data_IF_650426599527
#
_entry.id   IF_650426599527
#
_cell.length_a   1.000
_cell.length_b   1.000
_cell.length_c   1.000
_cell.angle_alpha   90.00
_cell.angle_beta   90.00
_cell.angle_gamma   90.00
#
_symmetry.space_group_name_H-M   'P 1'
#
loop_
_entity.id
_entity.type
_entity.pdbx_description
1 polymer ?
#
# COMPACT_ATOMS: atom_id res chain seq x y z
N UNK A 1 26.62 -32.08 21.04
CA UNK A 1 26.79 -30.81 20.30
C UNK A 1 25.96 -31.39 19.10
N UNK A 2 24.41 -30.88 19.36
CA UNK A 2 23.61 -30.61 18.44
C UNK A 2 23.61 -29.75 17.72
N UNK A 3 23.70 -29.86 15.92
CA UNK A 3 23.52 -28.49 15.46
C UNK A 3 22.38 -28.43 15.14
N UNK A 4 22.06 -27.38 15.36
CA UNK A 4 20.69 -26.66 14.57
C UNK A 4 20.98 -26.23 13.68
N UNK A 5 20.34 -27.37 13.35
CA UNK A 5 19.80 -26.85 11.08
C UNK A 5 19.18 -26.04 11.32
N UNK A 6 19.52 -24.52 10.95
CA UNK A 6 18.20 -23.70 10.35
C UNK A 6 17.90 -24.13 9.54
N UNK A 7 16.59 -24.74 9.32
CA UNK A 7 15.86 -24.66 8.31
C UNK A 7 14.85 -23.19 8.01
N UNK A 8 15.49 -22.48 6.96
CA UNK A 8 14.95 -21.65 6.19
C UNK A 8 13.89 -22.19 5.67
N UNK A 9 12.32 -22.43 6.32
CA UNK A 9 11.64 -22.74 5.28
C UNK A 9 11.02 -21.49 4.26
N UNK A 10 11.49 -21.83 2.83
CA UNK A 10 11.03 -20.71 1.82
C UNK A 10 9.10 -20.80 1.91
N UNK A 11 8.70 -19.29 1.95
CA UNK A 11 7.29 -19.14 1.62
C UNK A 11 7.03 -19.59 0.53
N UNK A 12 5.92 -20.86 0.91
CA UNK A 12 5.20 -21.44 -0.64
C UNK A 12 4.06 -20.82 -1.64
N UNK A 13 3.41 -19.83 -0.82
CA UNK A 13 2.08 -19.54 -1.03
C UNK A 13 1.83 -17.91 -0.70
N UNK A 14 2.65 -17.37 0.36
CA UNK A 14 2.75 -15.74 1.05
C UNK A 14 3.99 -15.18 0.15
N UNK A 15 3.17 -14.22 -0.72
CA UNK A 15 3.97 -12.97 -1.43
C UNK A 15 4.66 -11.90 -0.63
N UNK A 16 5.40 -11.20 -1.06
CA UNK A 16 5.54 -9.42 -0.53
C UNK A 16 4.23 -9.02 0.12
N UNK A 17 3.04 -9.27 -0.52
CA UNK A 17 1.46 -8.44 -0.27
C UNK A 17 0.48 -9.29 -0.02
N UNK A 18 0.70 -10.91 0.94
CA UNK A 18 -0.28 -11.67 0.97
C UNK A 18 -0.28 -12.70 -0.38
N UNK A 19 -1.14 -13.54 -0.19
CA UNK A 19 -1.73 -14.31 -1.50
C UNK A 19 -2.09 -13.54 -2.26
N UNK A 20 -1.73 -13.89 -3.53
CA UNK A 20 -2.09 -13.21 -4.88
C UNK A 20 -2.50 -14.31 -5.94
N UNK A 21 -3.09 -13.65 -6.54
CA UNK A 21 -3.19 -14.50 -8.07
C UNK A 21 -4.56 -14.57 -9.18
N UNK A 22 -4.43 -14.90 -9.85
CA UNK A 22 -5.70 -14.87 -10.93
C UNK A 22 -7.19 -16.03 -10.67
N UNK A 23 -8.23 -15.26 -10.18
CA UNK A 23 -9.42 -16.04 -9.92
C UNK A 23 -9.49 -17.53 -10.80
N UNK A 24 -10.18 -18.39 -10.11
CA UNK A 24 -10.06 -19.64 -10.58
C UNK A 24 -8.99 -20.04 -10.48
N UNK A 25 -7.97 -19.70 -10.36
CA UNK A 25 -6.58 -20.52 -10.78
C UNK A 25 -6.06 -20.61 -8.88
N UNK A 26 -4.96 -21.53 -8.90
CA UNK A 26 -4.32 -22.09 -7.45
C UNK A 26 -3.22 -20.95 -7.16
N UNK A 27 -3.77 -19.82 -5.79
CA UNK A 27 -3.53 -20.47 -4.82
C UNK A 27 -5.18 -19.19 -4.81
N UNK A 28 -5.90 -18.73 -5.38
CA UNK A 28 -7.14 -18.59 -5.79
C UNK A 28 -8.17 -18.80 -5.91
N UNK A 29 -9.04 -19.91 -5.44
CA UNK A 29 -9.57 -21.01 -5.40
C UNK A 29 -10.74 -21.01 -3.93
N UNK A 30 -12.17 -21.09 -4.00
CA UNK A 30 -12.65 -20.88 -2.73
C UNK A 30 -12.15 -22.39 -2.10
N UNK A 31 -11.93 -23.50 -2.07
CA UNK A 31 -11.38 -24.64 -1.69
C UNK A 31 -9.90 -23.77 -0.50
N UNK A 32 -8.88 -23.54 -1.45
CA UNK A 32 -7.77 -23.03 -0.94
C UNK A 32 -8.01 -21.60 0.23
N UNK A 33 -8.75 -20.91 -0.52
CA UNK A 33 -9.23 -19.40 0.84
C UNK A 33 -9.59 -20.19 2.21
N UNK A 34 -11.13 -21.36 1.95
CA UNK A 34 -11.43 -21.56 3.41
C UNK A 34 -10.33 -22.21 3.92
N UNK A 35 -9.33 -22.66 3.40
CA UNK A 35 -8.48 -23.85 4.21
C UNK A 35 -7.32 -23.02 4.55
N UNK A 36 -7.15 -21.80 3.90
CA UNK A 36 -6.16 -20.65 4.61
C UNK A 36 -6.74 -20.21 5.95
N UNK A 37 -7.83 -19.66 5.38
CA UNK A 37 -8.94 -18.86 6.79
C UNK A 37 -8.72 -20.31 7.74
N UNK A 38 -9.04 -21.57 8.06
CA UNK A 38 -8.85 -22.47 9.16
C UNK A 38 -7.39 -22.33 9.46
N UNK A 39 -6.40 -22.60 8.49
CA UNK A 39 -5.47 -22.07 9.23
C UNK A 39 -4.74 -21.03 9.75
N UNK A 40 -5.10 -19.79 9.17
CA UNK A 40 -5.09 -18.53 9.86
C UNK A 40 -6.00 -18.94 11.65
N UNK A 41 -7.19 -18.87 11.68
CA UNK A 41 -7.36 -18.92 12.44
C UNK A 41 -6.76 -19.88 13.55
N UNK A 42 -6.72 -21.39 13.50
CA UNK A 42 -5.66 -22.08 14.44
C UNK A 42 -4.13 -21.24 14.93
N UNK A 43 -3.69 -20.59 14.34
CA UNK A 43 -2.41 -19.89 14.50
C UNK A 43 -2.84 -18.63 15.20
N UNK A 44 -3.83 -17.70 14.89
CA UNK A 44 -3.87 -16.57 15.57
C UNK A 44 -4.83 -16.25 16.57
N UNK A 45 -5.67 -17.06 16.52
CA UNK A 45 -6.93 -17.13 17.33
C UNK A 45 -7.29 -18.99 17.95
N UNK A 46 -6.43 -19.60 18.34
CA UNK A 46 -6.25 -21.36 18.68
C UNK A 46 -7.54 -21.29 19.80
N UNK A 47 -8.09 -19.66 20.61
CA UNK A 47 -9.24 -20.40 21.74
C UNK A 47 -9.89 -19.42 21.16
N UNK A 48 -10.56 -19.62 19.44
CA UNK A 48 -11.84 -18.62 19.75
C UNK A 48 -11.61 -17.28 19.45
N UNK A 49 -12.56 -16.06 19.31
CA UNK A 49 -12.33 -14.77 19.48
C UNK A 49 -13.22 -13.87 18.40
N UNK A 50 -12.33 -13.04 17.79
CA UNK A 50 -12.97 -12.42 16.74
C UNK A 50 -12.56 -11.59 16.10
N UNK A 51 -12.57 -12.24 14.26
CA UNK A 51 -11.51 -11.78 12.93
C UNK A 51 -12.70 -10.36 12.57
N UNK A 52 -11.99 -9.57 11.76
CA UNK A 52 -12.62 -8.57 10.74
C UNK A 52 -12.47 -8.89 9.75
N UNK A 53 -13.38 -9.31 8.39
CA UNK A 53 -13.19 -9.52 6.93
C UNK A 53 -13.73 -7.59 6.40
N UNK A 54 -12.98 -7.62 5.65
CA UNK A 54 -13.41 -6.43 4.35
C UNK A 54 -12.81 -6.78 3.56
N UNK A 55 -13.25 -6.44 1.98
CA UNK A 55 -13.38 -6.42 0.30
C UNK A 55 -12.82 -5.30 0.05
N UNK A 56 -12.67 -5.48 -1.05
CA UNK A 56 -12.97 -4.24 -2.39
C UNK A 56 -13.76 -4.41 -3.08
N UNK A 57 -14.05 -4.10 -4.08
CA UNK A 57 -15.36 -3.83 -5.13
C UNK A 57 -15.10 -4.61 -6.06
N UNK A 58 -14.35 -5.62 -6.10
CA UNK A 58 -13.89 -7.06 -7.34
C UNK A 58 -15.50 -8.21 -7.50
N UNK A 59 -16.01 -8.54 -8.27
CA UNK A 59 -16.84 -9.85 -8.25
C UNK A 59 -16.54 -10.89 -7.54
N UNK A 60 -15.05 -11.33 -7.49
CA UNK A 60 -14.84 -12.50 -6.55
C UNK A 60 -14.81 -12.04 -5.24
N UNK A 61 -14.78 -10.73 -4.64
CA UNK A 61 -14.51 -10.67 -3.61
C UNK A 61 -16.14 -10.96 -2.54
N UNK A 62 -17.00 -11.18 -3.15
CA UNK A 62 -18.06 -11.71 -2.85
C UNK A 62 -18.25 -13.06 -2.25
N UNK A 63 -17.72 -13.92 -3.54
CA UNK A 63 -17.40 -14.99 -3.33
C UNK A 63 -16.39 -15.70 -2.19
N UNK A 64 -15.22 -14.89 -2.08
CA UNK A 64 -13.80 -15.30 -1.21
C UNK A 64 -14.41 -14.69 0.12
N UNK A 65 -15.53 -13.52 0.12
CA UNK A 65 -16.21 -13.45 1.62
C UNK A 65 -16.88 -14.52 2.58
N UNK A 66 -17.88 -15.37 1.39
CA UNK A 66 -18.86 -16.14 1.96
C UNK A 66 -17.63 -17.60 2.47
N UNK A 67 -16.39 -17.91 1.37
CA UNK A 67 -15.52 -18.91 1.82
C UNK A 67 -14.87 -19.16 2.84
N UNK A 68 -14.25 -17.44 3.45
CA UNK A 68 -13.88 -16.86 4.71
C UNK A 68 -14.76 -16.95 5.90
N UNK A 69 -16.13 -16.74 5.78
CA UNK A 69 -17.13 -16.31 6.45
C UNK A 69 -17.42 -17.57 7.31
N UNK A 70 -17.61 -18.86 5.99
CA UNK A 70 -17.75 -20.36 6.44
C UNK A 70 -17.10 -20.64 6.81
N UNK A 71 -15.55 -20.98 6.50
CA UNK A 71 -14.83 -21.48 7.28
C UNK A 71 -14.02 -21.47 8.63
N UNK A 72 -14.09 -19.64 8.44
CA UNK A 72 -13.52 -18.95 10.33
C UNK A 72 -14.88 -19.09 11.33
N UNK A 73 -16.19 -19.24 10.77
CA UNK A 73 -17.47 -19.74 11.91
C UNK A 73 -17.25 -21.32 12.03
N UNK A 74 -16.90 -22.01 11.18
CA UNK A 74 -16.47 -23.65 11.26
C UNK A 74 -15.23 -23.60 12.41
N UNK A 75 -14.66 -22.85 12.13
CA UNK A 75 -13.49 -22.79 13.21
C UNK A 75 -13.65 -22.28 15.22
N UNK A 76 -14.93 -21.52 14.99
CA UNK A 76 -15.01 -20.78 16.80
C UNK A 76 -15.03 -19.70 16.65
N UNK A 77 -14.48 -18.95 15.34
CA UNK A 77 -14.30 -17.52 15.30
C UNK A 77 -15.60 -16.73 14.77
N UNK A 78 -16.18 -15.34 15.65
CA UNK A 78 -16.58 -14.78 15.23
C UNK A 78 -16.57 -14.26 14.50
N UNK A 79 -17.08 -13.50 13.27
CA UNK A 79 -16.50 -12.86 11.75
C UNK A 79 -17.47 -11.34 11.78
N UNK A 80 -16.74 -10.49 11.89
CA UNK A 80 -17.04 -9.40 11.84
C UNK A 80 -17.03 -8.94 9.96
N UNK A 81 -18.16 -8.74 9.22
CA UNK A 81 -18.24 -8.43 7.89
C UNK A 81 -18.41 -6.78 7.36
N UNK A 82 -17.67 -6.33 6.52
CA UNK A 82 -17.19 -4.53 6.39
C UNK A 82 -17.69 -4.54 5.23
N UNK A 83 -17.76 -5.66 4.90
CA UNK A 83 -18.01 -5.77 3.05
C UNK A 83 -17.28 -4.72 2.18
N UNK A 84 -17.45 -3.95 1.52
CA UNK A 84 -16.10 -3.14 0.36
C UNK A 84 -16.32 -2.25 1.60
N UNK A 85 -14.58 -1.52 1.92
CA UNK A 85 -14.23 -1.43 2.74
C UNK A 85 -12.76 -0.77 2.12
N UNK A 86 -11.84 0.38 2.30
CA UNK A 86 -10.34 0.32 2.31
C UNK A 86 -9.78 -0.08 3.17
N UNK A 87 -8.75 -0.52 2.49
CA UNK A 87 -7.68 -1.65 3.30
C UNK A 87 -6.84 -0.92 4.63
N UNK A 88 -6.37 0.13 4.89
CA UNK A 88 -6.34 0.98 5.83
C UNK A 88 -7.64 1.10 7.40
N UNK A 89 -9.14 0.95 6.56
CA UNK A 89 -10.00 1.24 7.00
C UNK A 89 -10.22 -0.46 8.10
N UNK A 90 -10.16 -1.49 7.57
CA UNK A 90 -9.84 -2.66 7.68
C UNK A 90 -8.82 -2.65 8.76
N UNK A 91 -7.79 -2.42 8.69
CA UNK A 91 -6.23 -2.18 9.25
C UNK A 91 -6.99 -1.58 11.15
N UNK A 92 -7.63 -0.27 10.75
CA UNK A 92 -7.99 0.62 11.89
C UNK A 92 -9.14 -0.28 12.94
N UNK A 93 -10.27 -1.20 11.98
CA UNK A 93 -11.16 -1.71 12.37
C UNK A 93 -10.88 -2.40 13.40
N UNK A 94 -9.90 -3.28 12.60
CA UNK A 94 -8.70 -4.82 13.48
C UNK A 94 -8.49 -4.22 14.96
N UNK A 95 -7.96 -3.16 14.92
CA UNK A 95 -7.34 -2.88 15.81
C UNK A 95 -8.44 -2.08 17.04
N UNK A 96 -9.59 -1.35 16.74
CA UNK A 96 -10.45 -0.53 17.47
C UNK A 96 -11.11 -1.51 17.61
N UNK A 97 -11.84 -2.78 17.15
CA UNK A 97 -12.58 -3.79 17.89
C UNK A 97 -12.33 -5.05 18.86
N UNK A 98 -10.61 -4.86 19.00
CA UNK A 98 -9.95 -5.68 19.80
C UNK A 98 -10.05 -7.30 18.89
N UNK A 99 -9.99 -6.97 17.85
CA UNK A 99 -10.02 -8.42 17.14
C UNK A 99 -8.83 -9.16 16.86
N UNK A 100 -8.84 -10.32 16.83
CA UNK A 100 -7.79 -10.78 17.17
C UNK A 100 -6.89 -11.39 15.95
N UNK A 101 -7.33 -10.60 14.69
CA UNK A 101 -6.76 -10.45 13.56
C UNK A 101 -7.92 -10.29 12.22
N UNK A 102 -7.48 -9.33 11.30
CA UNK A 102 -8.02 -9.05 10.21
C UNK A 102 -7.83 -9.83 8.87
N UNK A 103 -8.64 -9.76 8.48
CA UNK A 103 -8.53 -10.47 6.43
C UNK A 103 -8.87 -9.61 5.74
N UNK A 104 -8.16 -8.96 4.90
CA UNK A 104 -8.79 -8.15 3.52
C UNK A 104 -8.39 -8.83 2.09
N UNK A 105 -9.71 -8.82 1.53
CA UNK A 105 -9.92 -9.43 0.40
C UNK A 105 -9.68 -8.37 -0.54
N UNK A 106 -8.14 -7.95 -1.15
CA UNK A 106 -8.03 -7.28 -2.09
C UNK A 106 -6.41 -7.56 -3.10
N UNK A 107 -6.46 -7.45 -4.44
CA UNK A 107 -5.71 -7.41 -5.06
C UNK A 107 -4.88 -6.00 -5.45
N UNK A 108 -5.38 -4.88 -4.60
CA UNK A 108 -4.94 -3.22 -5.11
C UNK A 108 -4.98 -2.87 -5.98
N UNK A 109 -4.11 -3.02 -7.08
CA UNK A 109 -3.79 -2.33 -7.75
C UNK A 109 -3.78 -3.05 -9.18
N UNK A 110 -4.04 -4.23 -9.59
CA UNK A 110 -4.35 -5.11 -10.45
C UNK A 110 -5.97 -5.12 -10.85
N UNK A 111 -6.11 -5.42 -12.13
CA UNK A 111 -7.34 -5.71 -12.50
C UNK A 111 -7.99 -6.83 -12.15
N UNK A 112 -9.99 -6.49 -12.19
CA UNK A 112 -10.80 -7.84 -11.82
C UNK A 112 -10.64 -9.02 -11.46
N UNK A 113 -9.42 -9.52 -12.52
CA UNK A 113 -9.54 -11.11 -12.45
C UNK A 113 -8.44 -11.32 -11.58
N UNK A 114 -7.80 -10.88 -10.78
CA UNK A 114 -6.73 -11.07 -9.89
C UNK A 114 -7.72 -10.93 -8.64
N UNK A 115 -7.37 -11.52 -7.88
CA UNK A 115 -7.75 -11.21 -6.20
C UNK A 115 -6.66 -12.02 -5.43
N UNK A 116 -6.71 -11.45 -3.72
CA UNK A 116 -5.68 -11.46 -3.00
C UNK A 116 -6.19 -11.53 -1.61
N UNK A 117 -5.33 -12.30 -0.65
CA UNK A 117 -5.46 -12.33 0.87
C UNK A 117 -4.61 -11.88 1.89
N UNK A 118 -4.67 -10.57 2.22
CA UNK A 118 -3.84 -10.02 3.45
C UNK A 118 -3.99 -9.87 4.78
N UNK A 119 -3.46 -11.26 6.07
CA UNK A 119 -3.67 -11.35 7.05
C UNK A 119 -3.31 -10.11 8.24
N UNK A 120 -3.63 -9.39 8.85
CA UNK A 120 -3.54 -8.60 10.09
C UNK A 120 -3.73 -9.43 11.09
N UNK A 121 -2.67 -8.91 11.96
CA UNK A 121 -2.48 -9.23 13.43
C UNK A 121 -3.55 -8.18 14.33
N UNK A 122 -3.38 -8.64 15.37
CA UNK A 122 -4.63 -7.67 16.10
C UNK A 122 -4.24 -5.94 16.16
N UNK A 123 -2.70 -5.85 16.19
CA UNK A 123 -2.85 -4.51 16.21
C UNK A 123 -3.11 -4.03 14.44
N UNK A 124 -3.61 -4.91 13.65
CA UNK A 124 -4.04 -4.17 12.45
C UNK A 124 -2.89 -3.79 11.31
N UNK A 125 -2.01 -4.50 11.50
CA UNK A 125 -0.68 -4.89 10.76
C UNK A 125 -0.52 -5.94 10.03
N UNK A 126 0.22 -6.22 9.11
CA UNK A 126 0.21 -7.21 8.09
C UNK A 126 1.05 -8.17 9.20
N UNK A 127 0.75 -9.53 9.33
CA UNK A 127 1.27 -10.76 10.24
C UNK A 127 2.67 -10.30 9.53
N UNK A 128 3.92 -10.88 10.33
CA UNK A 128 5.30 -11.36 9.88
C UNK A 128 5.50 -12.59 9.52
N UNK A 129 6.48 -12.83 8.51
CA UNK A 129 7.09 -13.99 8.22
C UNK A 129 7.01 -15.45 9.16
N UNK A 130 7.24 -15.47 10.41
CA UNK A 130 7.17 -16.25 11.30
C UNK A 130 5.47 -16.77 11.14
N UNK A 131 5.37 -15.79 10.96
CA UNK A 131 3.38 -16.18 11.24
C UNK A 131 3.13 -16.42 9.79
N UNK A 132 3.51 -16.28 9.02
CA UNK A 132 3.05 -16.24 7.74
C UNK A 132 3.49 -18.42 7.42
N UNK A 133 5.10 -18.61 7.75
CA UNK A 133 5.23 -19.90 7.85
C UNK A 133 4.33 -20.64 8.66
N UNK A 134 3.85 -20.32 9.95
CA UNK A 134 3.28 -20.84 10.83
C UNK A 134 2.20 -21.73 10.36
N UNK A 135 1.19 -20.93 9.55
CA UNK A 135 -0.10 -20.83 8.72
C UNK A 135 0.36 -21.67 7.67
N UNK A 136 1.16 -21.49 6.77
CA UNK A 136 1.32 -22.37 5.97
C UNK A 136 1.81 -23.64 6.08
N UNK A 137 2.12 -24.36 7.83
CA UNK A 137 2.30 -25.11 7.91
C UNK A 137 1.12 -25.87 8.48
N UNK A 138 0.73 -24.81 8.47
CA UNK A 138 -1.15 -25.38 9.20
C UNK A 138 -1.87 -26.06 7.88
N UNK A 139 -1.63 -25.74 6.39
CA UNK A 139 -2.93 -26.12 5.17
C UNK A 139 -2.61 -27.78 5.04
N UNK A 140 -1.35 -28.02 5.70
CA UNK A 140 -1.34 -29.31 4.78
C UNK A 140 -1.95 -30.22 5.87
N UNK A 141 -2.92 -29.63 7.06
CA UNK A 141 -3.90 -30.30 8.35
C UNK A 141 -5.28 -30.30 7.89
N UNK A 142 -6.02 -31.07 7.76
CA UNK A 142 -7.51 -30.96 7.65
C UNK A 142 -8.43 -30.26 8.42
N UNK A 143 -9.18 -29.07 7.56
CA UNK A 143 -9.82 -28.28 8.32
C UNK A 143 -10.98 -28.96 9.38
N UNK A 144 -10.70 -28.03 10.90
CA UNK A 144 -11.47 -28.52 11.45
C UNK A 144 -12.80 -27.57 11.73
N UNK A 145 -13.96 -28.72 11.75
CA UNK A 145 -15.58 -27.87 11.84
C UNK A 145 -15.61 -27.97 13.27
N UNK A 146 -16.37 -27.38 14.31
CA UNK A 146 -16.81 -27.16 15.59
C UNK A 146 -18.19 -27.84 16.02
N UNK A 147 -18.42 -28.57 16.79
CA UNK A 147 -19.94 -28.77 17.30
C UNK A 147 -20.95 -27.52 16.96
N UNK A 148 -21.92 -27.77 16.89
CA UNK A 148 -22.63 -26.48 16.98
C UNK A 148 -22.69 -25.39 18.07
N UNK A 149 -22.63 -26.04 19.42
CA UNK A 149 -22.87 -25.37 20.74
C UNK A 149 -21.22 -24.58 20.41
N UNK A 150 -20.15 -24.66 19.70
CA UNK A 150 -18.97 -23.91 20.21
C UNK A 150 -18.70 -23.15 18.35
N UNK A 151 -19.58 -23.09 17.74
CA UNK A 151 -19.80 -22.61 16.10
C UNK A 151 -19.55 -21.13 16.69
N UNK A 152 -18.52 -20.19 15.76
CA UNK A 152 -18.77 -18.94 15.57
C UNK A 152 -19.96 -18.04 14.86
N UNK A 153 -20.44 -16.98 14.73
CA UNK A 153 -21.72 -16.33 14.09
C UNK A 153 -20.86 -15.31 13.39
N UNK A 154 -21.67 -14.84 12.46
CA UNK A 154 -21.18 -13.85 11.24
C UNK A 154 -22.21 -12.53 11.74
N UNK A 155 -21.56 -11.18 12.13
CA UNK A 155 -22.12 -10.04 11.79
C UNK A 155 -21.67 -9.27 10.49
N UNK A 156 -22.92 -8.24 10.51
CA UNK A 156 -21.89 -7.02 9.88
C UNK A 156 -21.78 -5.84 10.66
N UNK A 157 -20.58 -5.18 10.59
CA UNK A 157 -20.70 -4.08 11.27
C UNK A 157 -20.86 -2.46 10.44
N UNK A 158 -22.24 -1.83 11.03
CA UNK A 158 -22.55 -1.15 10.52
C UNK A 158 -22.04 0.02 10.56
N UNK A 159 -21.30 0.53 12.07
CA UNK A 159 -20.41 1.55 12.65
C UNK A 159 -19.12 1.98 11.77
N UNK A 160 -18.58 0.63 11.45
CA UNK A 160 -17.04 0.88 11.46
C UNK A 160 -16.73 1.70 10.22
N UNK A 161 -17.73 2.21 9.10
CA UNK A 161 -17.31 3.08 8.31
C UNK A 161 -17.38 4.60 9.21
N UNK A 162 -18.23 4.66 10.25
CA UNK A 162 -18.27 6.07 10.97
C UNK A 162 -17.05 6.49 11.22
N UNK A 163 -16.74 5.10 12.77
CA UNK A 163 -15.80 5.48 13.16
C UNK A 163 -14.24 5.40 12.46
N UNK A 164 -14.11 5.13 11.24
CA UNK A 164 -13.32 5.19 10.57
C UNK A 164 -13.19 6.52 9.77
N UNK A 165 -13.93 6.70 9.45
CA UNK A 165 -14.15 8.25 8.91
C UNK A 165 -14.07 9.54 9.94
N UNK A 166 -14.17 9.06 11.35
CA UNK A 166 -14.22 10.21 11.92
C UNK A 166 -13.13 9.88 12.69
N UNK A 167 -12.75 8.71 12.41
CA UNK A 167 -10.69 8.86 13.07
C UNK A 167 -9.69 9.42 12.13
N UNK A 168 -9.81 8.90 10.75
CA UNK A 168 -9.03 10.06 9.48
C UNK A 168 -9.70 11.44 9.41
N UNK A 169 -10.93 11.81 9.91
CA UNK A 169 -11.09 13.82 9.83
C UNK A 169 -10.93 14.31 11.34
N UNK A 170 -10.33 13.20 12.27
CA UNK A 170 -9.96 13.69 13.58
C UNK A 170 -8.71 14.71 13.63
N UNK A 171 -8.01 14.65 12.40
CA UNK A 171 -6.78 15.53 12.63
C UNK A 171 -7.58 17.52 12.65
N UNK A 172 -8.56 17.28 12.01
CA UNK A 172 -8.92 18.37 11.98
C UNK A 172 -9.53 18.97 13.19
N UNK A 173 -9.46 20.44 13.50
CA UNK A 173 -10.12 20.33 14.79
C UNK A 173 -11.28 21.58 14.44
N UNK A 174 -11.26 22.38 13.34
CA UNK A 174 -12.07 23.37 13.19
C UNK A 174 -13.74 21.97 12.19
N UNK A 175 -14.44 22.97 12.53
CA UNK A 175 -15.64 22.71 11.41
C UNK A 175 -15.64 22.85 9.96
N UNK A 176 -15.86 21.99 9.13
CA UNK A 176 -15.52 22.22 7.62
C UNK A 176 -13.88 23.12 7.35
N UNK A 177 -12.93 22.53 7.57
CA UNK A 177 -12.28 22.78 7.15
C UNK A 177 -11.58 23.47 5.81
N UNK A 178 -12.22 22.30 4.99
CA UNK A 178 -11.70 22.41 3.63
C UNK A 178 -13.12 23.12 2.77
N UNK A 179 -13.73 23.82 3.54
CA UNK A 179 -15.19 24.65 2.48
C UNK A 179 -14.13 25.96 1.38
N UNK A 180 -13.09 25.70 1.36
CA UNK A 180 -12.67 26.66 0.57
C UNK A 180 -11.84 25.84 -0.71
N UNK A 181 -12.08 24.30 -0.71
CA UNK A 181 -11.05 23.54 -1.15
C UNK A 181 -12.26 23.09 -2.62
N UNK A 182 -12.26 23.02 -3.76
CA UNK A 182 -12.43 21.71 -5.16
C UNK A 182 -11.84 20.80 -5.12
N UNK A 183 -12.12 19.79 -5.00
CA UNK A 183 -11.29 18.78 -5.07
C UNK A 183 -12.10 17.81 -6.13
N UNK A 184 -11.29 17.26 -6.86
CA UNK A 184 -11.32 15.63 -7.84
C UNK A 184 -11.09 14.84 -7.16
N UNK A 185 -11.85 13.65 -6.49
CA UNK A 185 -11.36 12.40 -5.99
C UNK A 185 -11.89 10.97 -6.94
N UNK A 186 -10.35 10.64 -7.26
CA UNK A 186 -10.95 8.87 -8.23
C UNK A 186 -10.71 7.83 -7.40
N UNK A 187 -11.64 7.56 -6.98
CA UNK A 187 -11.34 6.32 -6.41
C UNK A 187 -11.15 4.89 -6.81
N UNK A 188 -10.84 4.70 -8.15
CA UNK A 188 -10.29 3.77 -9.38
C UNK A 188 -11.51 3.07 -8.98
N UNK A 189 -13.07 3.03 -9.06
CA UNK A 189 -14.18 1.98 -8.82
C UNK A 189 -13.66 1.05 -7.64
N UNK A 190 -12.96 0.75 -6.78
CA UNK A 190 -12.47 0.95 -5.71
C UNK A 190 -13.16 0.47 -4.42
N UNK A 191 -12.49 0.34 -3.03
CA UNK A 191 -13.11 0.24 -1.97
C UNK A 191 -13.24 1.74 -0.99
N UNK A 192 -12.61 2.45 -1.83
CA UNK A 192 -12.62 4.20 -1.02
C UNK A 192 -14.46 4.48 -1.82
N UNK A 193 -14.96 4.11 -2.74
CA UNK A 193 -16.13 4.90 -3.64
C UNK A 193 -17.00 5.90 -2.94
N UNK A 194 -17.63 4.97 -1.85
CA UNK A 194 -18.52 6.26 -0.90
C UNK A 194 -17.86 6.02 0.65
N UNK A 195 -16.76 6.59 1.05
CA UNK A 195 -16.24 7.19 2.14
C UNK A 195 -15.44 8.20 1.47
N UNK A 196 -14.70 8.30 1.00
CA UNK A 196 -13.78 9.09 0.34
C UNK A 196 -14.87 10.50 -0.53
N UNK A 197 -15.53 10.39 -1.11
CA UNK A 197 -16.64 11.51 -1.70
C UNK A 197 -17.39 11.82 -0.13
N UNK A 198 -18.18 11.43 0.28
CA UNK A 198 -18.64 11.40 1.90
C UNK A 198 -17.62 12.28 2.68
N UNK A 199 -17.00 11.91 2.87
CA UNK A 199 -16.44 12.71 3.72
C UNK A 199 -15.35 13.83 3.50
N UNK A 200 -14.95 14.03 2.49
CA UNK A 200 -14.38 15.61 1.76
C UNK A 200 -15.92 16.16 1.84
N UNK A 201 -16.57 15.77 1.39
CA UNK A 201 -18.06 16.78 1.45
C UNK A 201 -18.50 17.23 2.81
N UNK A 202 -18.02 16.28 3.84
CA UNK A 202 -18.44 16.58 5.37
C UNK A 202 -17.45 17.44 5.78
N UNK A 203 -16.16 17.16 5.49
CA UNK A 203 -15.17 18.15 5.55
C UNK A 203 -15.61 19.58 4.81
N UNK A 204 -16.19 20.04 4.45
CA UNK A 204 -16.87 20.90 3.45
C UNK A 204 -16.39 21.22 2.29
N UNK A 205 -15.33 20.14 1.78
CA UNK A 205 -14.68 20.67 0.33
C UNK A 205 -15.89 20.67 -0.37
N UNK A 206 -15.99 21.07 -2.13
CA UNK A 206 -16.64 21.29 -2.95
C UNK A 206 -16.01 19.77 -4.15
N UNK A 207 -16.81 18.81 -3.60
CA UNK A 207 -16.56 17.78 -3.79
C UNK A 207 -16.84 16.81 -5.21
N UNK A 208 -15.74 16.94 -6.44
CA UNK A 208 -16.04 16.26 -7.60
C UNK A 208 -15.63 14.75 -7.36
N UNK A 209 -16.23 13.84 -7.58
CA UNK A 209 -15.93 12.47 -7.29
C UNK A 209 -16.27 11.45 -9.01
N UNK A 210 -15.29 10.63 -9.13
CA UNK A 210 -14.91 10.02 -10.52
C UNK A 210 -14.75 8.81 -9.69
N UNK A 211 -14.48 7.69 -10.96
CA UNK A 211 -14.25 6.50 -10.57
C UNK A 211 -15.48 5.90 -9.33
N UNK A 212 -16.31 5.92 -8.70
CA UNK A 212 -17.27 6.03 -7.90
C UNK A 212 -18.55 5.07 -8.43
N UNK A 213 -18.45 4.74 -9.19
CA UNK A 213 -19.07 3.53 -9.84
C UNK A 213 -18.97 2.17 -10.01
N UNK A 214 -18.71 1.33 -8.77
CA UNK A 214 -18.14 0.31 -8.95
C UNK A 214 -19.19 -0.68 -9.49
N UNK A 215 -19.08 -1.67 -10.97
CA UNK A 215 -19.81 -2.78 -11.20
C UNK A 215 -19.40 -4.64 -11.07
N UNK A 216 -17.92 -4.82 -9.88
CA UNK A 216 -17.18 -5.42 -10.07
C UNK A 216 -15.94 -5.99 -10.86
N UNK A 217 -16.30 -5.44 -12.13
CA UNK A 217 -15.23 -5.58 -13.22
C UNK A 217 -14.48 -4.67 -13.53
N UNK A 218 -14.80 -3.11 -13.24
CA UNK A 218 -14.38 -1.87 -13.84
C UNK A 218 -12.83 -1.51 -12.41
N UNK A 219 -13.30 -1.97 -11.82
CA UNK A 219 -12.24 -1.58 -10.57
C UNK A 219 -10.35 -1.30 -11.22
N UNK A 220 -9.78 -0.31 -11.04
CA UNK A 220 -8.55 0.42 -11.74
C UNK A 220 -8.89 0.07 -12.98
N UNK A 221 -9.81 -0.08 -13.79
CA UNK A 221 -9.96 0.28 -15.30
C UNK A 221 -9.95 1.98 -15.37
N UNK A 222 -8.78 2.28 -15.92
CA UNK A 222 -8.86 3.33 -16.98
C UNK A 222 -9.30 4.66 -16.36
N UNK A 223 -8.32 4.43 -14.37
CA UNK A 223 -9.21 4.84 -13.42
C UNK A 223 -8.53 5.03 -12.21
N UNK A 224 -7.95 6.42 -11.24
CA UNK A 224 -7.05 5.91 -9.95
C UNK A 224 -5.74 6.07 -10.01
N UNK A 225 -4.76 5.69 -9.52
CA UNK A 225 -3.61 5.90 -9.55
C UNK A 225 -2.58 4.93 -10.43
N UNK A 226 -3.31 3.98 -10.89
CA UNK A 226 -3.15 3.40 -12.03
C UNK A 226 -3.14 3.55 -13.29
N UNK A 227 -4.06 4.85 -13.51
CA UNK A 227 -4.23 5.30 -14.82
C UNK A 227 -4.47 6.75 -14.35
N UNK A 228 -3.46 7.48 -14.56
CA UNK A 228 -3.59 8.77 -13.50
C UNK A 228 -3.77 10.07 -14.56
N UNK A 229 -4.00 9.39 -15.73
CA UNK A 229 -3.98 10.51 -17.06
C UNK A 229 -5.70 11.68 -17.11
N UNK A 230 -6.55 10.35 -16.83
CA UNK A 230 -8.14 11.12 -16.63
C UNK A 230 -7.87 12.35 -15.68
N UNK A 231 -7.56 12.10 -14.13
CA UNK A 231 -7.54 12.62 -13.22
C UNK A 231 -6.72 14.12 -13.20
N UNK A 232 -5.62 13.68 -14.01
CA UNK A 232 -4.71 15.06 -14.20
C UNK A 232 -5.27 15.43 -15.57
N UNK A 233 -6.07 15.70 -15.76
CA UNK A 233 -7.10 16.51 -17.64
C UNK A 233 -8.47 17.21 -16.70
N UNK A 234 -9.04 16.35 -15.98
CA UNK A 234 -9.80 17.18 -14.89
C UNK A 234 -10.02 17.64 -14.21
N UNK A 235 -8.43 18.39 -13.53
CA UNK A 235 -8.70 18.79 -12.39
C UNK A 235 -8.27 20.10 -13.05
N UNK A 236 -7.65 20.51 -14.11
CA UNK A 236 -7.76 21.93 -14.32
C UNK A 236 -8.68 21.91 -15.79
N UNK A 237 -9.64 21.04 -16.39
CA UNK A 237 -10.52 21.35 -16.80
C UNK A 237 -11.32 21.59 -15.98
N UNK A 238 -12.13 21.32 -14.39
CA UNK A 238 -12.69 22.00 -13.38
C UNK A 238 -12.47 22.98 -12.96
N UNK A 239 -11.36 23.32 -12.80
CA UNK A 239 -10.57 24.54 -11.87
C UNK A 239 -10.46 23.99 -10.82
N UNK A 240 -10.53 22.93 -10.51
CA UNK A 240 -10.28 22.51 -9.41
C UNK A 240 -9.06 22.47 -8.59
N UNK A 241 -9.21 22.96 -7.08
CA UNK A 241 -7.55 22.82 -6.44
C UNK A 241 -6.70 22.04 -6.51
N UNK A 242 -7.41 20.61 -6.40
CA UNK A 242 -6.56 19.61 -6.40
C UNK A 242 -7.24 18.46 -6.47
N UNK A 243 -6.39 17.27 -7.15
CA UNK A 243 -7.28 16.32 -7.61
C UNK A 243 -6.29 15.08 -6.43
N UNK A 244 -7.51 13.96 -6.18
CA UNK A 244 -6.71 12.94 -5.10
C UNK A 244 -7.00 11.46 -6.01
N UNK A 245 -5.41 10.93 -5.91
CA UNK A 245 -6.29 9.25 -7.08
C UNK A 245 -5.51 8.19 -6.07
N UNK A 246 -6.98 7.45 -6.04
CA UNK A 246 -6.78 6.51 -5.04
C UNK A 246 -6.42 5.15 -5.93
N UNK A 247 -5.64 3.94 -5.11
CA UNK A 247 -5.96 2.54 -5.83
C UNK A 247 -7.02 1.99 -5.35
N UNK A 248 -6.83 0.62 -6.28
CA UNK A 248 -8.09 -0.23 -5.50
C UNK A 248 -9.16 -0.66 -4.12
N UNK A 249 -8.06 -0.87 -3.23
CA UNK A 249 -7.80 -0.68 -2.20
C UNK A 249 -7.55 0.59 -0.88
N UNK A 250 -7.52 1.25 -1.51
CA UNK A 250 -7.06 3.03 -1.08
C UNK A 250 -6.06 3.05 -0.08
N UNK A 251 -4.92 2.06 -0.30
CA UNK A 251 -3.61 1.87 0.53
C UNK A 251 -2.45 2.92 0.06
N UNK A 252 -3.02 3.73 -1.39
CA UNK A 252 -1.99 4.49 -2.10
C UNK A 252 -2.78 5.96 -2.59
N UNK A 253 -2.07 6.84 -2.63
CA UNK A 253 -2.49 8.07 -3.12
C UNK A 253 -1.30 8.83 -4.40
N UNK A 254 -1.98 8.95 -5.53
CA UNK A 254 -1.63 10.10 -6.40
C UNK A 254 -1.88 11.80 -5.73
N UNK A 255 -1.71 12.61 -6.05
CA UNK A 255 -2.31 13.89 -5.52
C UNK A 255 -1.48 14.45 -7.36
N UNK A 256 -3.03 15.60 -7.50
CA UNK A 256 -2.41 16.38 -8.49
C UNK A 256 -2.90 17.82 -8.60
N UNK A 257 -1.78 18.65 -8.91
CA UNK A 257 -2.33 19.98 -8.78
C UNK A 257 -2.41 20.47 -9.84
N UNK A 258 -3.68 22.22 -9.58
CA UNK A 258 -4.36 22.56 -10.31
C UNK A 258 -4.31 22.84 -11.54
N UNK A 259 -3.00 22.78 -11.78
CA UNK A 259 -2.36 22.57 -13.23
C UNK A 259 -2.29 21.11 -14.08
N UNK A 260 -2.83 19.97 -13.49
CA UNK A 260 -2.61 19.03 -13.80
C UNK A 260 -1.77 17.84 -13.73
N UNK A 261 -0.19 18.51 -13.28
CA UNK A 261 1.02 18.23 -12.46
C UNK A 261 0.71 17.06 -11.74
N UNK A 262 1.44 16.00 -12.02
CA UNK A 262 1.33 14.37 -11.16
C UNK A 262 2.29 14.90 -9.59
N UNK A 263 1.94 14.11 -8.50
CA UNK A 263 2.42 13.95 -7.48
C UNK A 263 2.57 13.05 -6.88
N UNK A 264 3.30 12.14 -6.64
CA UNK A 264 3.85 10.78 -6.80
C UNK A 264 4.59 10.72 -5.09
N UNK A 265 4.66 9.74 -4.52
CA UNK A 265 5.03 9.10 -3.55
C UNK A 265 5.96 9.74 -2.92
N UNK A 266 7.10 10.43 -3.45
CA UNK A 266 8.43 10.46 -3.15
C UNK A 266 8.42 12.07 -3.09
N UNK A 267 7.20 12.62 -3.89
CA UNK A 267 6.95 14.62 -3.48
C UNK A 267 5.80 14.26 -2.42
N UNK A 268 5.34 13.25 -2.08
CA UNK A 268 3.88 13.32 -1.18
C UNK A 268 4.84 13.44 0.35
N UNK A 269 5.87 12.59 0.36
CA UNK A 269 6.61 12.11 1.27
C UNK A 269 7.62 13.35 1.75
N UNK A 270 7.84 13.94 0.82
CA UNK A 270 9.00 15.66 0.95
C UNK A 270 8.17 16.44 1.59
N UNK A 271 6.50 16.58 0.88
CA UNK A 271 5.73 17.52 1.61
C UNK A 271 5.78 17.06 2.97
N UNK A 272 4.70 16.27 3.18
CA UNK A 272 4.85 15.68 4.80
C UNK A 272 5.98 15.55 5.67
N UNK A 273 7.53 15.31 5.31
CA UNK A 273 8.24 15.86 5.83
C UNK A 273 8.65 17.06 6.48
N UNK A 274 8.76 17.85 5.19
CA UNK A 274 8.83 19.34 5.26
C UNK A 274 7.91 20.00 6.61
N UNK A 275 6.15 19.58 6.60
CA UNK A 275 5.16 20.02 7.67
C UNK A 275 5.45 19.03 8.68
N UNK A 276 6.23 18.03 8.73
CA UNK A 276 6.06 17.53 10.39
C UNK A 276 8.20 18.31 10.88
N UNK A 277 9.18 18.82 10.48
CA UNK A 277 9.72 19.59 10.85
C UNK A 277 9.29 20.88 11.57
N UNK A 278 7.93 21.16 11.50
CA UNK A 278 7.08 22.28 12.35
C UNK A 278 7.11 21.55 13.68
N UNK A 279 6.96 20.28 14.18
CA UNK A 279 6.83 19.42 15.42
C UNK A 279 7.42 19.29 15.96
N UNK A 280 7.93 19.53 16.92
CA UNK A 280 8.87 19.27 17.75
C UNK A 280 9.05 17.96 18.22
N UNK A 281 8.39 17.15 18.12
CA UNK A 281 8.31 15.60 18.34
C UNK A 281 8.69 14.83 17.06
N UNK A 282 9.46 15.47 15.88
CA UNK A 282 9.71 14.83 14.43
C UNK A 282 11.06 14.84 15.08
N UNK A 283 11.99 13.67 14.50
CA UNK A 283 13.07 13.33 15.06
C UNK A 283 13.93 13.71 13.58
N UNK A 284 13.13 13.81 12.71
CA UNK A 284 13.79 14.48 11.43
C UNK A 284 14.79 13.23 10.56
N UNK A 285 13.83 12.08 10.78
CA UNK A 285 14.13 10.53 10.38
C UNK A 285 13.13 10.95 9.32
N UNK A 286 12.87 9.95 7.88
CA UNK A 286 12.54 9.44 7.47
C UNK A 286 12.60 7.67 6.89
N UNK A 287 11.49 7.09 6.03
CA UNK A 287 12.09 5.83 5.61
C UNK A 287 11.79 5.73 4.18
N UNK A 288 12.40 5.30 3.10
CA UNK A 288 11.70 5.32 1.45
C UNK A 288 12.36 4.00 1.52
N UNK A 289 12.54 3.82 0.14
CA UNK A 289 13.20 2.57 -0.38
C UNK A 289 13.90 2.86 -0.76
N UNK A 290 15.06 1.64 -1.68
CA UNK A 290 15.49 1.37 -2.54
C UNK A 290 15.39 2.09 -3.84
N UNK A 291 14.06 2.47 -4.38
CA UNK A 291 13.51 3.04 -5.56
C UNK A 291 13.31 4.66 -5.30
N UNK A 292 13.37 4.85 -4.02
CA UNK A 292 13.01 6.25 -3.84
C UNK A 292 14.10 7.29 -3.77
N UNK A 293 13.81 8.42 -4.96
CA UNK A 293 14.60 9.33 -5.85
C UNK A 293 16.00 9.54 -5.08
N UNK A 294 16.68 10.09 -5.95
CA UNK A 294 18.20 10.30 -4.75
C UNK A 294 17.99 12.06 -4.41
N UNK A 295 17.49 12.53 -5.69
CA UNK A 295 16.96 14.02 -5.50
C UNK A 295 16.34 13.95 -4.65
N UNK A 296 15.17 13.37 -3.99
CA UNK A 296 14.47 13.96 -2.85
C UNK A 296 15.49 13.35 -1.54
N UNK A 297 16.37 12.69 -1.57
CA UNK A 297 17.36 12.58 -0.49
C UNK A 297 18.14 13.43 -0.08
N UNK A 298 19.00 14.21 -1.38
CA UNK A 298 19.77 15.12 -1.49
C UNK A 298 18.80 16.79 -0.77
N UNK A 299 17.39 16.76 -1.62
CA UNK A 299 15.67 17.54 -1.00
C UNK A 299 16.11 17.74 0.55
N UNK A 300 15.94 16.99 1.50
CA UNK A 300 15.84 16.33 2.48
C UNK A 300 16.88 16.47 3.87
N UNK A 301 18.35 16.10 2.84
CA UNK A 301 19.43 16.40 4.02
C UNK A 301 20.22 18.07 3.59
N UNK A 302 19.10 18.72 2.71
CA UNK A 302 19.20 20.29 2.94
C UNK A 302 18.15 20.88 3.86
N UNK A 303 17.11 20.63 4.50
CA UNK A 303 16.26 20.19 5.34
C UNK A 303 16.95 20.04 6.95
N UNK A 304 17.81 19.08 6.80
CA UNK A 304 18.62 18.33 7.63
C UNK A 304 17.86 17.70 8.52
N UNK A 305 16.95 16.49 6.94
CA UNK A 305 16.30 15.49 7.36
C UNK A 305 17.24 14.11 6.99
N UNK A 306 17.11 13.32 7.55
CA UNK A 306 18.14 12.18 7.11
C UNK A 306 17.03 10.90 6.65
N UNK A 307 17.24 10.28 5.63
CA UNK A 307 16.68 9.08 4.48
C UNK A 307 17.32 7.92 5.17
N UNK A 308 16.45 7.18 5.72
CA UNK A 308 16.52 5.64 5.58
C UNK A 308 16.16 4.98 4.28
N UNK A 309 16.36 3.53 3.75
CA UNK A 309 16.66 3.04 2.47
C UNK A 309 15.58 1.96 3.02
N UNK A 310 14.63 1.15 3.01
CA UNK A 310 14.67 -0.42 3.21
C UNK A 310 14.68 -1.21 1.03
N UNK A 311 14.26 -2.46 1.72
CA UNK A 311 14.21 -2.66 0.47
C UNK A 311 12.68 -2.79 -0.13
N UNK A 312 12.25 -2.77 -1.06
CA UNK A 312 10.62 -2.54 -1.70
C UNK A 312 9.54 -3.70 -1.22
N UNK A 313 8.58 -2.81 -0.45
CA UNK A 313 7.72 -3.74 0.44
C UNK A 313 7.36 -2.59 1.66
N UNK A 314 5.46 -2.29 1.64
CA UNK A 314 5.41 -1.49 2.62
C UNK A 314 5.75 -2.30 4.25
N UNK A 315 6.12 -3.61 4.37
CA UNK A 315 6.24 -4.26 5.45
C UNK A 315 7.90 -4.49 5.90
N UNK A 316 8.66 -4.35 4.69
CA UNK A 316 10.27 -4.10 4.95
C UNK A 316 10.20 -2.34 5.14
N UNK A 317 9.40 -1.01 4.97
CA UNK A 317 9.39 -0.05 5.32
C UNK A 317 9.00 0.21 6.69
N UNK A 318 7.74 -0.19 7.06
CA UNK A 318 7.21 -0.26 8.10
C UNK A 318 8.52 -1.10 9.01
N UNK A 319 9.28 -2.15 9.10
CA UNK A 319 9.76 -2.92 9.73
C UNK A 319 11.33 -1.93 10.13
N UNK A 320 11.79 -1.16 9.17
CA UNK A 320 12.79 -0.06 9.26
C UNK A 320 12.66 1.03 9.92
N UNK A 321 11.15 1.44 9.94
CA UNK A 321 10.39 2.69 10.42
C UNK A 321 10.88 2.63 12.40
N UNK A 322 10.52 1.49 12.88
CA UNK A 322 10.56 0.99 13.88
C UNK A 322 12.09 0.73 14.13
N UNK A 323 12.72 0.37 13.64
CA UNK A 323 14.04 0.20 13.68
C UNK A 323 14.80 1.57 13.88
N UNK A 324 14.29 2.22 13.46
CA UNK A 324 15.20 3.84 13.40
C UNK A 324 13.96 5.01 13.62
N UNK A 325 13.40 4.51 14.74
CA UNK A 325 12.07 5.56 15.45
C UNK A 325 11.64 6.48 14.26
N UNK A 326 11.38 6.33 13.22
CA UNK A 326 10.98 7.03 12.26
C UNK A 326 9.37 6.81 12.19
N UNK A 327 8.85 8.11 12.41
CA UNK A 327 7.24 8.27 12.64
C UNK A 327 6.71 7.82 10.91
N UNK A 328 7.63 9.08 10.05
CA UNK A 328 7.26 9.16 8.57
C UNK A 328 8.22 8.01 7.86
N UNK A 329 7.25 7.40 6.74
CA UNK A 329 7.59 6.27 5.31
C UNK A 329 6.95 6.33 4.53
N UNK A 330 7.55 5.80 3.45
CA UNK A 330 6.80 5.49 2.37
C UNK A 330 7.11 4.97 1.00
N UNK A 331 6.67 4.78 -0.04
CA UNK A 331 7.20 4.13 -1.33
C UNK A 331 6.94 5.52 -2.60
N UNK A 332 7.16 5.49 -3.41
CA UNK A 332 7.06 6.09 -4.44
C UNK A 332 5.34 5.83 -5.07
N UNK A 333 5.50 4.71 -4.82
CA UNK A 333 4.06 4.42 -5.55
C UNK A 333 3.06 5.08 -4.76
N UNK A 334 2.94 5.75 -3.64
CA UNK A 334 2.15 6.37 -3.12
C UNK A 334 1.65 5.78 -1.68
N UNK A 335 2.18 4.70 -1.36
CA UNK A 335 1.67 3.99 0.01
C UNK A 335 2.79 4.42 1.00
N UNK A 336 2.11 5.60 1.52
CA UNK A 336 2.89 6.31 2.48
C UNK A 336 2.17 6.04 4.25
N UNK A 337 3.12 5.62 5.05
CA UNK A 337 2.63 5.58 6.21
C UNK A 337 3.49 6.42 7.28
N UNK A 338 2.26 7.23 8.12
CA UNK A 338 2.53 7.94 9.19
C UNK A 338 1.75 7.36 10.92
N UNK A 339 2.98 6.32 11.61
CA UNK A 339 2.49 6.21 12.76
C UNK A 339 1.92 7.33 13.40
N UNK A 340 2.26 8.26 13.65
CA UNK A 340 1.05 8.74 14.97
C UNK A 340 -0.27 8.56 14.44
N UNK A 341 -0.27 7.70 13.47
CA UNK A 341 -1.98 7.64 12.80
C UNK A 341 -2.28 6.32 12.66
N UNK A 342 -1.42 5.53 11.69
CA UNK A 342 -1.67 4.17 11.47
C UNK A 342 -0.44 4.03 11.18
N UNK A 343 -0.56 2.21 11.45
CA UNK A 343 0.69 1.45 10.79
C UNK A 343 0.75 1.31 9.63
N UNK A 344 -0.52 1.40 8.62
CA UNK A 344 -0.87 1.07 7.41
C UNK A 344 -0.62 2.59 6.63
N UNK A 345 -0.14 2.01 5.13
CA UNK A 345 -0.71 2.93 4.16
C UNK A 345 -2.30 3.64 3.94
N UNK A 346 -2.20 4.93 3.78
CA UNK A 346 -3.56 5.11 4.26
C UNK A 346 -3.54 6.48 3.09
N UNK A 347 -4.20 6.20 2.07
CA UNK A 347 -4.14 6.86 0.79
C UNK A 347 -5.10 8.40 1.07
N UNK A 348 -6.41 7.93 1.65
CA UNK A 348 -7.00 9.00 2.32
C UNK A 348 -6.63 9.96 3.20
N UNK A 349 -6.31 9.19 4.13
CA UNK A 349 -5.15 10.33 4.96
C UNK A 349 -4.31 10.87 4.95
N UNK A 350 -3.41 10.44 4.08
CA UNK A 350 -2.20 11.22 3.44
C UNK A 350 -2.55 12.25 2.56
N UNK A 351 -3.62 12.00 1.99
CA UNK A 351 -4.06 13.52 1.53
C UNK A 351 -4.99 14.24 2.24
N UNK A 352 -5.44 13.73 2.54
CA UNK A 352 -6.56 14.67 4.16
C UNK A 352 -4.97 15.37 5.35
N UNK A 353 -3.70 14.79 5.08
CA UNK A 353 -2.74 15.66 6.34
C UNK A 353 -1.80 16.69 5.16
N UNK A 354 -2.31 16.64 3.63
CA UNK A 354 -1.66 17.53 2.66
C UNK A 354 -2.65 18.43 2.57
N UNK A 355 -3.61 18.39 2.43
CA UNK A 355 -4.59 19.84 2.47
C UNK A 355 -4.53 20.15 3.87
N UNK A 356 -4.77 19.87 4.84
CA UNK A 356 -4.62 20.54 6.17
C UNK A 356 -3.49 21.35 5.84
N UNK A 357 -2.30 21.05 5.71
CA UNK A 357 -1.27 21.73 5.68
C UNK A 357 -1.21 23.26 4.38
N UNK A 358 -2.49 22.72 3.50
CA UNK A 358 -2.18 23.81 2.43
C UNK A 358 -3.45 24.87 3.45
N UNK A 359 -4.49 24.27 3.83
CA UNK A 359 -5.40 25.04 5.27
C UNK A 359 -5.12 26.24 6.01
N UNK A 360 -4.17 24.85 6.97
CA UNK A 360 -3.48 25.88 7.87
C UNK A 360 -2.23 26.71 8.11
N UNK A 361 -1.55 26.41 6.84
CA UNK A 361 -0.32 27.23 6.60
C UNK A 361 -0.62 28.20 5.88
N UNK A 362 -2.20 28.14 4.89
CA UNK A 362 -2.66 29.49 4.02
C UNK A 362 -1.35 29.05 2.51
N UNK A 363 -1.29 28.08 2.50
CA UNK A 363 -0.33 27.77 1.26
C UNK A 363 -0.54 26.80 -0.02
N UNK A 364 -0.07 26.79 -0.86
CA UNK A 364 -0.01 26.05 -2.30
C UNK A 364 0.54 24.83 -2.03
N UNK A 365 -0.06 23.80 -2.91
CA UNK A 365 1.03 22.54 -2.99
C UNK A 365 2.20 22.61 -3.81
N UNK A 366 2.47 23.86 -4.23
CA UNK A 366 3.84 24.03 -5.07
C UNK A 366 4.43 24.58 -4.37
N UNK A 367 3.91 25.51 -3.33
CA UNK A 367 4.75 25.84 -2.35
C UNK A 367 5.00 24.97 -1.39
N UNK A 368 4.36 23.89 -1.17
CA UNK A 368 4.90 22.58 -0.53
C UNK A 368 5.79 21.64 -0.75
N UNK A 369 5.89 22.05 -1.96
CA UNK A 369 7.32 21.21 -2.85
C UNK A 369 8.34 22.12 -3.63
N UNK A 370 8.48 23.42 -2.51
CA UNK A 370 9.62 24.13 -2.98
C UNK A 370 10.69 23.56 -2.32
N UNK A 371 12.00 23.91 -3.14
CA UNK A 371 13.11 23.22 -2.21
C UNK A 371 13.16 21.42 -2.68
N UNK A 372 12.64 20.55 -3.19
CA UNK A 372 12.43 19.40 -4.33
C UNK A 372 12.87 19.30 -5.45
N UNK A 373 14.21 18.64 -5.66
CA UNK A 373 14.68 18.70 -7.22
C UNK A 373 14.85 17.40 -7.01
N UNK A 374 14.04 16.64 -8.08
CA UNK A 374 13.84 15.38 -8.24
C UNK A 374 15.06 15.02 -9.42
N UNK A 375 15.34 13.98 -9.43
CA UNK A 375 16.39 13.41 -10.92
C UNK A 375 15.48 12.69 -11.71
N UNK A 376 15.40 12.83 -13.16
CA UNK A 376 14.71 11.66 -13.82
C UNK A 376 15.35 10.54 -13.80
N UNK A 377 14.16 9.18 -13.61
CA UNK A 377 14.48 8.19 -13.41
C UNK A 377 13.68 7.43 -14.83
N UNK A 378 14.35 6.67 -15.33
CA UNK A 378 14.36 5.56 -16.38
C UNK A 378 14.39 4.04 -15.88
N UNK A 379 13.29 3.56 -16.43
CA UNK A 379 12.42 1.97 -16.02
C UNK A 379 12.82 1.69 -16.86
N UNK A 380 13.77 0.28 -16.98
CA UNK A 380 13.84 -0.87 -17.90
C UNK A 380 13.75 -2.17 -17.49
N UNK A 381 13.50 -2.77 -18.24
CA UNK A 381 13.44 -4.44 -17.94
C UNK A 381 13.82 -5.57 -18.90
N UNK A 382 14.62 -6.47 -18.00
CA UNK A 382 14.85 -7.34 -19.58
C UNK A 382 14.63 -8.96 -18.98
N UNK A 383 13.68 -9.33 -19.73
CA UNK A 383 13.62 -10.16 -19.66
C UNK A 383 14.37 -11.48 -19.92
N UNK A 384 14.41 -12.26 -18.83
CA UNK A 384 15.62 -13.33 -18.76
C UNK A 384 15.45 -14.93 -17.82
N UNK A 385 16.00 -15.81 -17.79
CA UNK A 385 16.15 -16.59 -16.48
C UNK A 385 16.67 -16.21 -15.65
N UNK A 386 16.30 -15.72 -14.65
CA UNK A 386 16.75 -14.95 -13.24
C UNK A 386 17.37 -16.68 -12.52
N UNK A 387 17.66 -17.81 -12.80
CA UNK A 387 18.05 -18.97 -12.01
C UNK A 387 19.47 -18.77 -12.24
N UNK A 388 20.09 -18.06 -13.64
CA UNK A 388 21.22 -17.85 -14.11
C UNK A 388 21.64 -17.06 -13.90
N UNK A 389 21.18 -16.10 -13.01
CA UNK A 389 21.80 -14.59 -12.91
C UNK A 389 21.80 -15.05 -11.16
N UNK A 390 23.16 -14.96 -10.68
CA UNK A 390 23.64 -14.83 -8.88
C UNK A 390 23.27 -13.07 -8.70
N UNK A 391 23.27 -13.31 -7.01
CA UNK A 391 22.98 -11.72 -6.66
C UNK A 391 24.54 -10.84 -6.63
N UNK A 392 25.42 -11.51 -6.72
CA UNK A 392 26.93 -10.87 -6.52
C UNK A 392 26.68 -10.54 -8.41
N UNK A 393 26.61 -10.97 -9.34
CA UNK A 393 26.50 -10.47 -10.80
C UNK A 393 25.57 -9.44 -10.44
N UNK A 394 24.47 -9.34 -9.99
CA UNK A 394 23.55 -8.05 -10.07
C UNK A 394 23.95 -7.03 -9.15
N UNK A 395 24.56 -7.23 -7.78
CA UNK A 395 25.11 -6.18 -7.75
C UNK A 395 26.61 -5.86 -7.97
N UNK A 396 27.35 -6.30 -9.07
CA UNK A 396 28.42 -5.80 -10.18
C UNK A 396 28.25 -5.28 -10.62
N UNK A 397 26.99 -5.26 -11.77
CA UNK A 397 26.10 -4.87 -12.45
C UNK A 397 26.11 -3.83 -12.02
N UNK A 398 25.36 -3.03 -11.37
CA UNK A 398 24.87 -1.93 -10.24
C UNK A 398 26.18 -1.29 -10.11
N UNK A 399 27.18 -1.35 -9.32
CA UNK A 399 28.12 -1.59 -8.79
C UNK A 399 29.11 -0.83 -10.14
N UNK A 400 29.48 -1.58 -11.26
CA UNK A 400 29.74 -1.21 -12.77
C UNK A 400 29.39 -0.44 -13.42
N UNK A 401 27.72 -0.25 -13.57
CA UNK A 401 26.96 1.40 -14.14
C UNK A 401 27.10 2.52 -13.16
N UNK A 402 27.15 2.24 -11.58
CA UNK A 402 27.17 3.35 -10.66
C UNK A 402 28.83 3.71 -11.23
N UNK A 403 29.61 3.49 -11.46
CA UNK A 403 31.14 3.86 -11.76
C UNK A 403 31.27 4.79 -12.99
N UNK A 404 30.18 4.55 -13.72
CA UNK A 404 30.26 5.17 -15.16
C UNK A 404 29.66 6.53 -15.06
N UNK A 405 28.89 7.18 -14.14
CA UNK A 405 27.49 7.72 -13.79
C UNK A 405 27.96 8.95 -12.87
N UNK A 406 28.24 10.34 -13.09
CA UNK A 406 28.90 11.11 -12.59
C UNK A 406 27.67 11.32 -11.73
N UNK A 407 26.54 12.22 -12.19
CA UNK A 407 25.35 12.25 -11.62
C UNK A 407 24.07 11.17 -11.29
N UNK A 408 23.83 10.59 -9.98
CA UNK A 408 22.87 9.59 -10.50
C UNK A 408 22.85 8.41 -9.79
N UNK A 409 22.47 7.55 -10.35
CA UNK A 409 21.90 6.22 -9.78
C UNK A 409 21.81 5.38 -10.32
N UNK A 410 22.53 4.15 -10.61
CA UNK A 410 21.82 2.98 -11.08
C UNK A 410 21.56 1.71 -10.38
N UNK A 411 20.24 1.14 -10.43
CA UNK A 411 19.75 -0.07 -9.89
C UNK A 411 19.12 -1.02 -10.47
N UNK A 412 20.16 -2.62 -10.23
CA UNK A 412 19.79 -3.53 -10.96
C UNK A 412 19.09 -4.59 -9.69
N UNK A 413 17.55 -4.80 -10.21
CA UNK A 413 16.84 -5.78 -9.42
C UNK A 413 16.35 -6.95 -9.81
N UNK A 414 16.44 -8.36 -9.36
CA UNK A 414 15.32 -9.16 -10.15
C UNK A 414 13.78 -8.83 -9.49
N UNK A 415 12.99 -8.88 -10.57
CA UNK A 415 11.49 -8.72 -10.18
C UNK A 415 11.42 -10.10 -9.52
N UNK A 416 10.25 -9.09 -8.11
CA UNK A 416 9.69 -10.85 -7.28
C UNK A 416 8.30 -11.53 -7.78
N UNK A 417 7.80 -10.97 -9.27
CA UNK A 417 6.68 -11.77 -9.60
C UNK A 417 6.91 -12.31 -10.95
N UNK A 418 7.81 -11.92 -11.56
CA UNK A 418 7.84 -11.94 -12.91
C UNK A 418 9.37 -12.50 -13.25
N UNK A 419 9.39 -13.49 -14.34
CA UNK A 419 10.99 -13.68 -14.66
C UNK A 419 11.72 -12.60 -15.49
N UNK A 420 11.88 -11.54 -14.87
CA UNK A 420 13.03 -10.15 -15.39
C UNK A 420 13.54 -9.69 -14.25
N UNK A 421 15.07 -9.19 -15.04
CA UNK A 421 15.44 -8.06 -14.05
C UNK A 421 14.51 -6.46 -14.51
N UNK A 422 14.73 -5.58 -13.46
CA UNK A 422 14.70 -4.20 -13.60
C UNK A 422 15.28 -3.93 -13.23
N UNK A 423 16.25 -2.50 -13.92
CA UNK A 423 16.72 -1.24 -13.73
C UNK A 423 15.92 -0.51 -13.91
N UNK A 424 16.89 0.67 -13.00
CA UNK A 424 16.62 1.86 -12.63
C UNK A 424 17.42 2.92 -12.97
N UNK A 425 17.50 3.56 -13.89
CA UNK A 425 18.66 4.47 -13.88
C UNK A 425 18.37 5.89 -13.44
N UNK A 426 18.53 6.66 -12.81
CA UNK A 426 18.61 8.13 -12.00
C UNK A 426 19.26 8.67 -13.26
N UNK A 427 19.72 9.52 -13.99
CA UNK A 427 20.04 10.73 -14.72
C UNK A 427 19.84 11.98 -15.25
N UNK A 428 20.13 12.98 -15.19
CA UNK A 428 19.84 14.20 -15.67
C UNK A 428 19.81 14.27 -18.12
N UNK A 429 20.76 12.81 -17.84
CA UNK A 429 20.44 12.81 -19.64
C UNK A 429 20.47 11.11 -19.81
N UNK A 430 18.94 11.67 -20.76
CA UNK A 430 18.31 10.23 -21.03
C UNK A 430 19.43 9.40 -22.36
N UNK A 431 20.21 10.08 -22.39
CA UNK A 431 20.82 9.32 -23.71
C UNK A 431 22.18 8.34 -23.37
N UNK A 432 22.11 9.03 -22.28
CA UNK A 432 23.09 8.01 -21.12
C UNK A 432 22.53 7.19 -20.45
N UNK A 433 21.36 7.10 -19.91
CA UNK A 433 20.76 6.37 -19.27
C UNK A 433 20.46 4.89 -19.80
N UNK A 434 20.12 5.31 -21.52
CA UNK A 434 19.99 4.54 -22.50
C UNK A 434 21.39 4.02 -23.06
N UNK A 435 22.37 4.23 -22.99
CA UNK A 435 23.63 3.36 -23.02
C UNK A 435 23.79 2.44 -21.84
N UNK A 436 23.60 3.10 -20.61
CA UNK A 436 24.05 1.77 -19.63
C UNK A 436 22.85 0.92 -19.64
N UNK A 437 21.71 1.22 -19.90
CA UNK A 437 20.82 -0.05 -20.05
C UNK A 437 21.34 -1.07 -21.15
N UNK A 438 21.99 -0.62 -22.05
CA UNK A 438 22.11 -1.38 -23.40
C UNK A 438 23.42 -2.09 -23.01
N UNK A 439 23.98 -1.69 -22.19
CA UNK A 439 25.85 -1.89 -21.65
C UNK A 439 25.40 -3.31 -20.49
N UNK A 440 23.96 -2.88 -19.65
CA UNK A 440 23.84 -3.97 -19.00
C UNK A 440 22.85 -5.22 -19.56
N UNK A 441 22.39 -4.43 -20.60
CA UNK A 441 21.70 -6.10 -21.63
C UNK A 441 22.53 -6.46 -22.20
N UNK A 442 24.04 -6.25 -22.81
CA UNK A 442 24.75 -7.01 -22.90
C UNK A 442 25.38 -7.93 -22.31
N UNK A 443 25.42 -7.39 -20.76
CA UNK A 443 26.60 -8.58 -20.29
C UNK A 443 25.52 -9.72 -19.12
N UNK A 444 24.01 -9.27 -19.53
CA UNK A 444 22.68 -9.95 -19.13
C UNK A 444 22.06 -11.36 -20.14
N UNK A 445 22.99 -10.75 -21.32
CA UNK A 445 22.73 -11.73 -22.70
C UNK A 445 23.44 -12.36 -22.90
#
# INVERSE_FOLDING_TARGET
RMVKKNMTSELKVFGTDGVRGKVGEHPMTVDFVSRLAGAAASVLAPQGGTVVVGKDTRISGYMFESALEAALVASGLDVMLLGPFPTPGISFTTKDCNANFGVIISASHNSYEYNGLKILNSLGEKIDKRIEIDIENQLSKDPITHTADTLGRATRNPDARGNYMNFISGIFTQPQPLRKIKVVVDCSHGAAYKIAPRMLSALGADVIPIGCSPNGYNINLNCGSTNIETIAKTVPALSADLGIALDGDADRVFLIGPEGNIIEGDQILYMLASIATNNHQFNSKIVGTILTNSGLEKSLKNKGIQLYRSEVGDKNVLQLMRQTDSILGGENSGHIINLDHSPSGDGLLTALLVMKAIVELDTSIGELLHGLELVPQFNYNIETDLTKLSNDLITELSDEANTNLHNGRVLVRKSGTEPMLRITVESLDEVHAQKLFESIKAQVN
#
